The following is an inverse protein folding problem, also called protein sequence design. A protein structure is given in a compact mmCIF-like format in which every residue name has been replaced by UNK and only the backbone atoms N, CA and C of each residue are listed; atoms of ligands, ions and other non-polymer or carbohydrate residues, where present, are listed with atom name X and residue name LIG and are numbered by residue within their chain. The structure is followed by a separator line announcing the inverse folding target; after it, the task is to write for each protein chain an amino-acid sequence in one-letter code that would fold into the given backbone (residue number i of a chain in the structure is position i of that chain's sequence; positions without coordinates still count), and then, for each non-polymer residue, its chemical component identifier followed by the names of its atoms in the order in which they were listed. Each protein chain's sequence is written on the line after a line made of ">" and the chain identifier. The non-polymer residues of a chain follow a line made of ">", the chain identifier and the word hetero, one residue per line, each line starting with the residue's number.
data_IF_394496582755
#
_entry.id   IF_394496582755
#
_cell.length_a   1.000
_cell.length_b   1.000
_cell.length_c   1.000
_cell.angle_alpha   90.00
_cell.angle_beta   90.00
_cell.angle_gamma   90.00
#
_symmetry.space_group_name_H-M   'P 1'
#
loop_
_entity.id
_entity.type
_entity.pdbx_description
1 polymer ?
#
# COMPACT_ATOMS: atom_id res chain seq x y z
N UNK A 1 9.52 10.35 26.03
CA UNK A 1 10.87 10.21 25.73
C UNK A 1 11.31 9.37 25.09
N UNK A 2 11.36 8.28 26.65
CA UNK A 2 12.30 7.16 26.50
C UNK A 2 12.07 6.18 25.48
N UNK A 3 10.41 5.80 24.76
CA UNK A 3 10.48 5.13 23.91
C UNK A 3 10.76 5.62 22.75
N UNK A 4 11.02 7.11 22.41
CA UNK A 4 11.71 7.58 21.26
C UNK A 4 13.15 7.53 21.17
N UNK A 5 13.58 7.91 22.79
CA UNK A 5 15.12 7.44 22.27
C UNK A 5 15.67 5.94 21.74
N UNK A 6 14.72 5.02 22.68
CA UNK A 6 15.23 3.37 22.30
C UNK A 6 14.95 3.78 20.92
N UNK A 7 13.75 3.63 20.17
CA UNK A 7 13.85 3.20 18.32
C UNK A 7 14.62 4.28 18.10
N UNK A 8 14.99 5.63 17.94
CA UNK A 8 15.71 6.55 17.16
C UNK A 8 16.67 5.96 16.85
N UNK A 9 17.91 5.33 17.24
CA UNK A 9 18.77 5.00 16.11
C UNK A 9 18.47 4.30 15.08
N UNK A 10 17.00 3.24 15.17
CA UNK A 10 16.63 2.25 13.98
C UNK A 10 15.85 3.47 13.04
N UNK A 11 15.02 4.04 14.14
CA UNK A 11 13.64 4.74 12.98
C UNK A 11 14.49 5.77 11.99
N UNK A 12 15.92 6.53 12.76
CA UNK A 12 16.38 7.69 12.12
C UNK A 12 17.36 7.29 10.68
N UNK A 13 17.63 5.85 10.64
CA UNK A 13 17.49 5.63 9.31
C UNK A 13 16.58 5.46 8.17
N UNK A 14 15.53 4.79 8.77
CA UNK A 14 14.04 4.92 7.87
C UNK A 14 13.94 6.38 7.43
N UNK A 15 13.75 7.16 8.54
CA UNK A 15 13.15 8.75 8.68
C UNK A 15 14.48 9.57 7.41
N UNK A 16 15.36 9.03 7.15
CA UNK A 16 16.71 9.48 6.06
C UNK A 16 16.34 8.89 4.42
N UNK A 17 16.41 7.29 4.61
CA UNK A 17 16.21 6.73 3.57
C UNK A 17 15.20 6.88 2.80
N UNK A 18 14.18 6.69 3.63
CA UNK A 18 12.72 6.60 3.01
C UNK A 18 11.98 8.16 1.99
N UNK A 19 12.65 8.87 2.58
CA UNK A 19 12.30 10.41 2.40
C UNK A 19 13.22 10.56 0.70
N UNK A 20 14.78 10.08 0.97
CA UNK A 20 15.05 10.33 -0.32
C UNK A 20 15.21 9.33 -1.24
N UNK A 21 14.74 8.18 -0.89
CA UNK A 21 13.97 7.08 -2.01
C UNK A 21 13.00 7.98 -3.05
N UNK A 22 12.00 8.20 -2.36
CA UNK A 22 10.41 8.97 -2.89
C UNK A 22 10.75 9.78 -3.68
N UNK A 23 11.70 11.07 -3.46
CA UNK A 23 12.07 12.04 -4.21
C UNK A 23 13.15 11.50 -5.31
N UNK A 24 13.57 10.88 -5.19
CA UNK A 24 14.89 9.88 -6.35
C UNK A 24 13.78 9.19 -7.10
N UNK A 25 13.27 8.84 -6.98
CA UNK A 25 11.67 7.22 -7.56
C UNK A 25 11.02 8.89 -8.37
N UNK A 26 10.49 9.71 -7.75
CA UNK A 26 9.55 10.67 -8.08
C UNK A 26 10.54 11.53 -9.58
N UNK A 27 11.88 11.82 -9.27
CA UNK A 27 12.28 12.49 -10.38
C UNK A 27 12.85 11.44 -11.37
N UNK A 28 13.04 10.20 -11.44
CA UNK A 28 13.16 9.11 -12.42
C UNK A 28 11.77 8.90 -12.67
N UNK A 29 10.91 9.31 -12.65
CA UNK A 29 9.18 9.17 -13.47
C UNK A 29 9.36 10.67 -13.95
N UNK A 30 9.41 11.57 -13.61
CA UNK A 30 9.42 13.12 -13.90
C UNK A 30 10.23 13.12 -14.85
N UNK A 31 11.56 12.92 -14.97
CA UNK A 31 12.37 12.52 -16.05
C UNK A 31 11.80 11.42 -17.68
N UNK A 32 11.19 11.14 -16.62
CA UNK A 32 10.51 9.50 -17.76
C UNK A 32 8.87 9.95 -18.65
N UNK A 33 8.41 11.06 -18.02
CA UNK A 33 7.11 11.55 -18.70
C UNK A 33 7.29 11.85 -20.27
N UNK A 34 8.64 12.03 -20.71
CA UNK A 34 8.72 12.29 -22.13
C UNK A 34 8.72 11.00 -22.99
N UNK A 35 9.51 9.89 -22.17
CA UNK A 35 9.55 8.67 -23.49
C UNK A 35 8.14 7.97 -23.00
N UNK A 36 8.30 7.38 -24.15
CA UNK A 36 6.99 5.78 -24.37
C UNK A 36 7.78 4.68 -23.47
N UNK A 37 8.43 4.56 -22.54
CA UNK A 37 8.84 3.65 -21.70
C UNK A 37 8.36 3.74 -20.56
N UNK A 38 7.54 5.09 -20.21
CA UNK A 38 6.89 5.54 -18.82
C UNK A 38 6.12 4.89 -17.94
N UNK A 39 5.49 3.95 -19.19
CA UNK A 39 4.13 3.11 -18.32
C UNK A 39 4.92 1.94 -17.36
N UNK A 40 6.06 1.70 -18.25
CA UNK A 40 7.12 0.75 -17.31
C UNK A 40 7.54 1.13 -16.30
N UNK A 41 7.90 1.85 -16.48
CA UNK A 41 8.91 2.69 -15.54
C UNK A 41 7.91 3.42 -13.61
N UNK A 42 6.83 3.91 -14.66
CA UNK A 42 5.87 4.52 -13.35
C UNK A 42 5.09 2.99 -12.80
N UNK A 43 4.83 1.97 -13.35
CA UNK A 43 4.68 0.84 -12.46
C UNK A 43 5.89 0.29 -11.55
N UNK A 44 7.07 0.19 -12.03
CA UNK A 44 8.03 -0.27 -11.36
C UNK A 44 7.91 0.78 -10.13
N UNK A 45 8.00 1.67 -10.12
CA UNK A 45 8.41 2.91 -9.20
C UNK A 45 7.22 3.11 -8.21
N UNK A 46 5.57 2.65 -8.56
CA UNK A 46 4.77 2.44 -7.72
C UNK A 46 4.42 1.28 -7.15
N UNK A 47 5.42 -0.25 -7.38
CA UNK A 47 5.62 -1.22 -6.87
C UNK A 47 6.46 -0.62 -5.79
N UNK A 48 7.56 -0.01 -6.22
CA UNK A 48 8.67 0.11 -5.39
C UNK A 48 7.94 1.04 -3.95
N UNK A 49 7.42 2.14 -3.73
CA UNK A 49 6.66 2.26 -3.05
C UNK A 49 5.73 1.76 -2.20
N UNK A 50 4.97 1.27 -3.10
CA UNK A 50 3.91 0.23 -2.70
C UNK A 50 5.23 -0.63 -1.27
N UNK A 51 5.88 -1.59 -1.61
CA UNK A 51 6.78 -2.06 -0.61
C UNK A 51 7.36 -1.48 0.32
N UNK A 52 7.61 -0.50 0.29
CA UNK A 52 8.23 0.80 1.28
C UNK A 52 7.44 0.86 2.37
N UNK A 53 5.82 0.89 1.98
CA UNK A 53 4.89 1.20 2.89
C UNK A 53 4.42 -0.38 3.39
N UNK A 54 4.26 -1.21 2.82
CA UNK A 54 3.89 -2.38 3.04
C UNK A 54 4.72 -2.77 4.33
N UNK A 55 6.52 -3.03 3.93
CA UNK A 55 7.40 -3.11 4.86
C UNK A 55 7.81 -2.09 5.25
N UNK A 56 7.07 -1.65 6.12
CA UNK A 56 7.67 -0.12 6.96
C UNK A 56 7.76 -0.46 8.42
N UNK A 57 6.85 -1.50 9.03
CA UNK A 57 6.98 -2.16 10.13
C UNK A 57 7.92 -2.96 10.50
N UNK A 58 8.83 -3.67 9.26
CA UNK A 58 9.76 -4.27 9.56
C UNK A 58 11.49 -3.95 10.35
N UNK A 59 11.05 -2.50 10.55
CA UNK A 59 12.10 -1.92 11.65
C UNK A 59 12.09 -2.04 12.62
N UNK A 60 10.77 -2.66 13.38
CA UNK A 60 10.57 -2.90 14.39
C UNK A 60 11.20 -4.65 14.77
N UNK A 61 12.06 -5.52 13.76
CA UNK A 61 11.83 -6.49 13.73
C UNK A 61 13.50 -6.82 14.03
N UNK A 62 14.04 -6.29 14.91
CA UNK A 62 15.35 -6.48 15.18
C UNK A 62 15.71 -7.48 15.88
N UNK A 63 16.87 -8.57 15.04
CA UNK A 63 17.00 -10.23 16.44
C UNK A 63 18.10 -10.05 17.47
N UNK A 64 18.27 -8.35 17.86
CA UNK A 64 18.92 -8.30 19.40
C UNK A 64 18.09 -7.81 19.86
N UNK A 65 16.94 -7.66 20.03
CA UNK A 65 16.29 -6.32 21.09
C UNK A 65 15.07 -7.03 21.39
N UNK A 66 14.38 -8.03 21.35
CA UNK A 66 13.21 -8.75 21.48
C UNK A 66 12.82 -8.47 23.45
N UNK A 67 14.02 -9.19 24.08
CA UNK A 67 14.32 -9.35 25.17
C UNK A 67 14.42 -7.67 26.30
N UNK A 68 14.71 -6.80 25.38
CA UNK A 68 14.85 -5.29 25.72
C UNK A 68 13.66 -4.75 25.30
N UNK A 69 12.85 -5.00 24.03
CA UNK A 69 12.24 -4.65 23.83
C UNK A 69 10.89 -5.01 24.75
N UNK A 70 10.56 -6.11 25.65
CA UNK A 70 9.48 -6.70 26.17
C UNK A 70 10.12 -5.51 27.79
N UNK A 71 11.34 -6.13 28.21
CA UNK A 71 11.82 -5.35 29.84
C UNK A 71 11.63 -3.57 30.08
N UNK A 72 10.97 -2.83 28.44
CA UNK A 72 10.83 -1.69 28.70
C UNK A 72 9.83 -1.55 29.54
N UNK A 73 10.18 -0.20 30.87
CA UNK A 73 8.86 0.16 31.74
C UNK A 73 8.28 1.17 31.35
N UNK A 74 7.20 0.79 30.10
CA UNK A 74 6.55 1.35 29.64
C UNK A 74 5.08 0.68 29.24
N UNK A 75 3.82 1.32 29.64
CA UNK A 75 2.35 0.56 29.75
C UNK A 75 2.61 0.15 27.92
N UNK A 76 1.88 -0.86 27.74
CA UNK A 76 1.37 -1.59 26.81
C UNK A 76 0.80 -0.51 25.40
N UNK A 77 -0.63 0.38 26.20
CA UNK A 77 -0.94 1.11 25.60
C UNK A 77 0.21 2.02 25.06
N UNK A 78 0.67 2.66 25.29
CA UNK A 78 1.78 3.73 24.78
C UNK A 78 2.28 3.07 24.00
N UNK A 79 3.32 1.56 24.13
CA UNK A 79 3.51 0.69 23.10
C UNK A 79 3.08 0.93 21.89
N UNK A 80 1.72 -0.05 21.73
CA UNK A 80 0.84 -0.02 20.69
C UNK A 80 0.60 1.15 20.07
N UNK A 81 0.72 2.46 20.72
CA UNK A 81 -0.42 3.41 20.07
C UNK A 81 0.73 4.18 19.09
N UNK A 82 2.26 4.12 19.95
CA UNK A 82 3.60 4.53 19.19
C UNK A 82 3.64 3.90 17.81
N UNK A 83 3.69 2.70 18.13
CA UNK A 83 4.10 1.65 16.99
C UNK A 83 2.96 1.70 15.71
N UNK A 84 1.34 1.84 16.25
CA UNK A 84 0.78 1.91 15.56
C UNK A 84 0.83 3.05 15.12
N UNK A 85 1.09 4.28 15.23
CA UNK A 85 0.94 6.00 14.46
C UNK A 85 2.17 5.54 14.01
N UNK A 86 3.49 5.48 14.09
CA UNK A 86 4.37 5.16 13.15
C UNK A 86 4.11 4.30 11.99
N UNK A 87 3.74 3.36 12.38
CA UNK A 87 3.60 2.39 11.18
C UNK A 87 2.63 3.18 9.55
N UNK A 88 1.55 3.50 10.09
CA UNK A 88 -0.05 3.95 9.74
C UNK A 88 0.18 5.14 9.05
N UNK A 89 0.59 6.00 10.05
CA UNK A 89 0.54 7.73 9.80
C UNK A 89 2.02 7.95 9.58
N UNK A 90 3.31 8.14 9.98
CA UNK A 90 4.40 8.34 9.97
C UNK A 90 5.45 7.76 8.61
N UNK A 91 5.01 6.42 8.76
CA UNK A 91 6.03 5.92 7.28
C UNK A 91 5.18 6.18 6.03
N UNK A 92 3.57 6.31 5.62
CA UNK A 92 3.18 6.96 4.28
C UNK A 92 3.00 8.55 4.31
N UNK A 93 3.23 9.36 5.62
CA UNK A 93 4.03 10.54 5.45
C UNK A 93 4.81 10.99 5.10
N UNK A 94 6.60 10.10 5.11
CA UNK A 94 7.24 9.88 4.98
C UNK A 94 8.02 9.88 3.38
N UNK A 95 7.07 9.26 2.99
CA UNK A 95 6.53 8.92 1.55
C UNK A 95 6.04 10.18 0.62
N UNK A 96 4.48 10.39 1.23
CA UNK A 96 3.70 11.26 0.82
C UNK A 96 4.17 12.66 0.48
N UNK A 97 4.67 13.22 1.82
CA UNK A 97 5.22 14.52 1.82
C UNK A 97 6.32 14.96 0.72
N UNK A 98 7.47 14.22 0.55
CA UNK A 98 8.69 14.24 -0.21
C UNK A 98 7.97 14.32 -2.19
N UNK A 99 7.49 13.42 -2.12
CA UNK A 99 6.56 13.68 -3.13
C UNK A 99 5.86 14.04 -3.65
N UNK A 100 4.79 15.05 -2.87
CA UNK A 100 4.20 15.95 -3.16
C UNK A 100 4.83 17.58 -3.25
N UNK A 101 5.81 17.84 -2.21
CA UNK A 101 7.03 18.91 -2.37
C UNK A 101 7.56 18.59 -3.55
N UNK A 102 8.04 17.59 -4.10
CA UNK A 102 8.24 17.74 -5.57
C UNK A 102 7.63 17.91 -7.03
N UNK A 103 6.24 17.18 -6.81
CA UNK A 103 5.34 17.19 -7.60
C UNK A 103 4.53 19.14 -7.86
N UNK A 104 4.74 19.83 -6.47
CA UNK A 104 4.51 21.33 -6.88
C UNK A 104 5.93 21.81 -6.89
N UNK A 105 6.68 21.67 -6.62
CA UNK A 105 8.04 22.27 -7.57
C UNK A 105 8.07 21.90 -8.76
N UNK A 106 7.83 20.65 -9.76
CA UNK A 106 8.00 20.68 -10.86
C UNK A 106 6.89 20.72 -11.72
N UNK A 107 5.59 20.59 -11.58
CA UNK A 107 4.05 20.77 -12.06
C UNK A 107 4.26 21.31 -13.38
N UNK A 108 5.06 23.11 -13.65
CA UNK A 108 4.99 23.96 -14.35
C UNK A 108 6.00 23.28 -15.48
N UNK A 109 6.84 22.27 -15.44
CA UNK A 109 7.98 21.97 -16.16
C UNK A 109 7.33 20.52 -16.83
N UNK A 110 6.38 20.10 -16.73
CA UNK A 110 5.75 18.45 -16.97
C UNK A 110 5.27 18.40 -18.19
N UNK A 111 5.62 17.72 -19.02
CA UNK A 111 5.55 17.58 -20.47
C UNK A 111 5.55 16.47 -20.57
N UNK A 112 3.90 15.87 -20.67
CA UNK A 112 3.06 14.69 -20.64
C UNK A 112 3.56 13.99 -22.41
N UNK A 113 4.01 12.83 -21.99
CA UNK A 113 3.97 12.10 -23.76
C UNK A 113 2.37 11.81 -24.21
N UNK A 114 2.25 12.03 -25.13
CA UNK A 114 0.70 11.73 -26.28
C UNK A 114 -0.03 10.11 -25.57
N UNK A 115 1.18 9.29 -25.23
CA UNK A 115 0.67 8.26 -24.82
C UNK A 115 0.33 8.21 -23.54
N UNK A 116 1.01 8.77 -22.72
CA UNK A 116 0.51 9.36 -21.24
C UNK A 116 -1.25 9.95 -21.33
N UNK A 117 -1.45 11.34 -22.13
CA UNK A 117 -2.64 11.48 -22.26
C UNK A 117 -3.35 10.44 -23.32
N UNK A 118 -3.67 9.75 -23.32
CA UNK A 118 -4.34 8.46 -24.10
C UNK A 118 -4.95 7.86 -22.72
N UNK A 119 -4.00 7.84 -22.01
CA UNK A 119 -4.69 6.92 -20.87
C UNK A 119 -4.90 7.73 -19.85
N UNK A 120 -4.49 8.95 -19.33
CA UNK A 120 -5.11 9.72 -19.13
C UNK A 120 -6.96 9.87 -18.46
N UNK A 121 -7.81 9.76 -19.44
CA UNK A 121 -9.05 9.35 -19.20
C UNK A 121 -9.45 7.74 -18.04
N UNK A 122 -8.65 6.82 -18.48
CA UNK A 122 -8.23 5.60 -17.88
C UNK A 122 -8.33 5.70 -16.46
N UNK A 123 -6.86 6.58 -16.27
CA UNK A 123 -6.29 7.05 -15.18
C UNK A 123 -7.75 7.67 -14.27
N UNK A 124 -8.58 9.26 -15.19
CA UNK A 124 -9.18 9.74 -14.45
C UNK A 124 -10.47 8.99 -14.23
N UNK A 125 -11.29 7.74 -14.80
CA UNK A 125 -12.13 6.80 -14.32
C UNK A 125 -11.62 5.34 -13.41
N UNK A 126 -9.94 5.52 -12.89
CA UNK A 126 -9.64 5.16 -11.64
C UNK A 126 -9.53 5.62 -10.45
N UNK A 127 -9.29 6.92 -10.82
CA UNK A 127 -9.80 8.32 -9.84
C UNK A 127 -11.02 8.46 -8.63
N UNK A 128 -12.53 7.36 -9.35
CA UNK A 128 -13.24 7.70 -8.47
C UNK A 128 -12.54 7.72 -6.66
N UNK A 129 -14.16 7.96 -5.92
CA UNK A 129 -13.38 7.97 -5.01
C UNK A 129 -13.60 6.52 -4.29
N UNK A 130 -14.74 5.68 -4.94
CA UNK A 130 -14.33 4.33 -4.71
C UNK A 130 -13.69 3.34 -4.89
N UNK A 131 -12.52 3.51 -5.59
CA UNK A 131 -11.16 3.49 -6.39
C UNK A 131 -10.23 3.51 -5.25
N UNK A 132 -10.22 5.17 -5.03
CA UNK A 132 -9.10 5.42 -4.18
C UNK A 132 -9.40 5.46 -2.60
N UNK A 133 -10.28 4.66 -2.38
CA UNK A 133 -10.41 4.46 -0.73
C UNK A 133 -10.32 2.45 -0.70
N UNK A 134 -10.55 2.27 -1.84
CA UNK A 134 -10.14 0.72 -2.06
C UNK A 134 -8.50 0.70 -2.10
N UNK A 135 -7.40 1.52 -3.15
CA UNK A 135 -6.37 1.17 -2.80
C UNK A 135 -5.93 1.59 -1.78
N UNK A 136 -6.33 2.59 -0.92
CA UNK A 136 -6.20 2.83 0.44
C UNK A 136 -6.34 1.60 1.44
N UNK A 137 -7.11 0.98 1.48
CA UNK A 137 -7.81 -0.41 2.54
C UNK A 137 -6.76 -1.25 2.10
N UNK A 138 -6.75 -1.81 0.48
CA UNK A 138 -6.03 -2.90 0.32
C UNK A 138 -4.40 -2.70 0.46
N UNK A 139 -3.46 -1.54 0.63
CA UNK A 139 -2.35 -1.18 0.93
C UNK A 139 -2.35 -1.22 2.36
N UNK A 140 -3.42 -0.95 3.27
CA UNK A 140 -3.37 -0.81 4.45
C UNK A 140 -3.37 -2.38 5.29
N UNK A 141 -4.08 -3.23 4.40
CA UNK A 141 -4.17 -4.91 5.03
C UNK A 141 -2.78 -5.36 5.16
N UNK A 142 -2.56 -5.49 3.93
CA UNK A 142 -0.71 -6.00 4.32
C UNK A 142 0.42 -5.27 5.03
N UNK A 143 0.24 -3.71 5.20
CA UNK A 143 0.78 -3.38 6.48
C UNK A 143 0.37 -3.78 7.93
N UNK A 144 -1.19 -3.76 7.90
CA UNK A 144 -1.27 -4.30 9.76
C UNK A 144 -0.94 -6.35 9.39
N UNK A 145 -1.15 -6.98 8.52
CA UNK A 145 0.21 -7.90 8.70
C UNK A 145 1.22 -8.27 8.78
N UNK A 146 1.99 -7.34 7.84
CA UNK A 146 3.59 -7.08 8.48
C UNK A 146 3.45 -6.96 10.05
N UNK A 147 2.87 -5.46 10.50
CA UNK A 147 3.15 -5.17 12.10
C UNK A 147 2.65 -6.50 12.72
N UNK A 148 1.59 -7.32 12.86
CA UNK A 148 1.10 -8.21 13.87
C UNK A 148 2.11 -9.57 13.11
N UNK A 149 2.49 -9.88 12.44
CA UNK A 149 3.67 -11.04 12.25
C UNK A 149 5.24 -10.27 12.67
N UNK A 150 5.27 -9.09 12.51
CA UNK A 150 6.71 -9.06 13.41
C UNK A 150 6.54 -8.73 14.79
N UNK A 151 5.42 -8.81 15.41
CA UNK A 151 4.93 -8.45 16.68
C UNK A 151 4.67 -10.41 17.23
N UNK A 152 4.13 -10.66 16.14
CA UNK A 152 3.59 -12.18 16.76
C UNK A 152 4.87 -13.16 16.91
N UNK A 153 5.90 -12.99 16.40
CA UNK A 153 6.51 -14.52 15.79
C UNK A 153 7.99 -13.70 16.70
N UNK A 154 8.82 -15.37 16.87
CA UNK A 154 9.62 -15.17 17.68
C UNK A 154 11.20 -15.45 17.36
N UNK A 155 10.72 -16.11 16.06
CA UNK A 155 12.04 -17.13 15.26
C UNK A 155 11.83 -16.37 13.89
N UNK A 156 13.06 -16.15 13.78
CA UNK A 156 13.37 -15.83 11.60
C UNK A 156 12.45 -14.58 11.69
N UNK A 157 11.72 -13.80 12.33
CA UNK A 157 10.61 -12.52 12.28
C UNK A 157 10.83 -11.95 11.59
N UNK A 158 11.91 -11.28 10.78
CA UNK A 158 11.96 -10.97 9.39
C UNK A 158 11.55 -11.38 8.17
N UNK A 159 12.01 -12.74 8.33
CA UNK A 159 12.00 -13.40 6.62
C UNK A 159 10.22 -14.08 7.15
N UNK A 160 9.91 -14.06 8.14
CA UNK A 160 8.54 -14.68 8.29
C UNK A 160 7.47 -13.75 8.36
N UNK A 161 7.69 -12.64 8.39
CA UNK A 161 7.01 -11.56 8.22
C UNK A 161 6.64 -11.02 7.01
N UNK A 162 7.93 -10.72 5.77
CA UNK A 162 7.92 -10.93 4.46
C UNK A 162 7.14 -11.86 3.99
N UNK A 163 7.30 -13.11 4.18
CA UNK A 163 6.77 -14.50 3.85
C UNK A 163 5.20 -14.09 3.55
N UNK A 164 4.41 -13.80 4.99
CA UNK A 164 2.88 -13.85 5.30
C UNK A 164 2.03 -12.49 4.95
N UNK A 165 3.36 -11.72 4.60
CA UNK A 165 3.10 -10.09 4.25
C UNK A 165 2.25 -10.40 2.36
N UNK A 166 3.50 -10.99 1.68
CA UNK A 166 3.38 -12.02 0.28
C UNK A 166 2.31 -12.59 0.14
N UNK A 167 2.24 -13.37 1.37
CA UNK A 167 0.69 -14.51 0.65
C UNK A 167 -0.56 -13.17 0.89
N UNK A 168 -0.94 -12.57 2.20
CA UNK A 168 -1.84 -11.76 1.70
C UNK A 168 -1.82 -10.87 0.85
N UNK A 169 -0.57 -10.35 -0.04
CA UNK A 169 -1.05 -9.57 -1.43
C UNK A 169 -1.41 -10.51 -2.54
N UNK A 170 -0.96 -12.07 -2.31
CA UNK A 170 -1.50 -12.47 -2.98
C UNK A 170 -2.61 -13.19 -3.51
N UNK A 171 -2.99 -12.80 -1.85
CA UNK A 171 -4.70 -13.27 -1.78
C UNK A 171 -5.42 -12.26 -2.43
N UNK A 172 -5.34 -11.02 -1.74
CA UNK A 172 -6.03 -9.92 -2.33
C UNK A 172 -5.97 -9.92 -3.89
N UNK A 173 -4.74 -10.14 -4.70
CA UNK A 173 -4.32 -10.30 -6.33
C UNK A 173 -5.66 -11.42 -6.65
N UNK A 174 -5.76 -12.32 -6.04
CA UNK A 174 -6.40 -13.42 -6.37
C UNK A 174 -8.26 -13.60 -6.71
N UNK A 175 -8.46 -12.45 -5.15
CA UNK A 175 -9.63 -11.86 -5.10
C UNK A 175 -10.06 -11.37 -5.79
N UNK A 176 -9.16 -9.96 -6.23
CA UNK A 176 -9.45 -8.91 -7.57
C UNK A 176 -9.53 -9.87 -8.39
N UNK A 177 -8.96 -10.49 -9.11
CA UNK A 177 -8.59 -11.23 -10.63
C UNK A 177 -9.60 -11.70 -10.43
N UNK A 178 -10.19 -12.87 -9.42
CA UNK A 178 -11.56 -13.94 -10.00
C UNK A 178 -13.23 -12.74 -9.87
N UNK A 179 -12.92 -11.76 -9.38
CA UNK A 179 -14.09 -10.69 -9.50
C UNK A 179 -13.85 -9.98 -10.76
N UNK A 180 -12.95 -9.61 -11.00
CA UNK A 180 -12.60 -8.45 -12.03
C UNK A 180 -13.04 -9.71 -13.53
N UNK A 181 -12.29 -11.06 -13.08
CA UNK A 181 -13.04 -11.83 -14.14
C UNK A 181 -14.49 -12.47 -14.24
N UNK A 182 -14.92 -12.59 -13.09
CA UNK A 182 -16.35 -13.32 -13.21
C UNK A 182 -17.37 -11.28 -14.06
N UNK A 183 -16.93 -10.40 -13.88
CA UNK A 183 -17.58 -9.10 -14.36
C UNK A 183 -17.20 -9.17 -15.71
N UNK A 184 -16.15 -9.29 -16.15
CA UNK A 184 -15.85 -9.17 -17.53
C UNK A 184 -16.69 -10.44 -18.24
N UNK A 185 -16.49 -11.51 -17.46
CA UNK A 185 -17.56 -12.91 -18.54
C UNK A 185 -19.01 -12.42 -18.39
N UNK A 186 -19.77 -12.20 -17.08
CA UNK A 186 -21.08 -11.85 -17.10
C UNK A 186 -21.54 -10.86 -18.49
N UNK A 187 -20.54 -9.53 -18.67
CA UNK A 187 -20.37 -8.29 -19.25
C UNK A 187 -20.74 -9.61 -20.84
N UNK A 188 -19.96 -9.63 -21.19
CA UNK A 188 -19.41 -10.00 -22.49
C UNK A 188 -20.42 -11.73 -22.50
N UNK A 189 -21.27 -11.77 -21.83
CA UNK A 189 -22.23 -12.98 -22.09
C UNK A 189 -23.36 -11.83 -22.40
N UNK A 190 -23.46 -10.81 -21.54
CA UNK A 190 -25.02 -10.11 -21.93
C UNK A 190 -25.21 -9.33 -23.34
N UNK A 191 -23.63 -9.07 -23.66
CA UNK A 191 -23.34 -8.32 -24.50
C UNK A 191 -23.70 -9.08 -26.12
N UNK A 192 -23.25 -10.55 -25.94
CA UNK A 192 -23.59 -11.24 -26.56
C UNK A 192 -24.64 -11.91 -27.42
N UNK A 193 -25.31 -12.01 -25.70
CA UNK A 193 -27.03 -12.50 -26.25
C UNK A 193 -27.82 -11.21 -26.61
N UNK A 194 -27.60 -9.83 -26.23
CA UNK A 194 -27.90 -8.96 -26.78
C UNK A 194 -28.05 -8.47 -28.30
N UNK A 195 -26.65 -8.80 -28.48
CA UNK A 195 -26.48 -8.98 -30.15
C UNK A 195 -25.61 -7.47 -30.38
N UNK A 196 -24.92 -6.79 -29.29
CA UNK A 196 -24.15 -5.78 -29.34
C UNK A 196 -23.06 -6.03 -29.86
N UNK A 197 -22.76 -5.56 -30.82
CA UNK A 197 -21.32 -5.38 -31.57
C UNK A 197 -20.58 -4.40 -31.23
N UNK A 198 -20.14 -4.34 -29.83
CA UNK A 198 -18.67 -3.26 -29.41
C UNK A 198 -17.94 -3.02 -30.03
N UNK A 199 -17.78 -1.35 -30.60
CA UNK A 199 -16.18 -1.41 -31.05
C UNK A 199 -15.29 -1.11 -29.52
N UNK A 200 -13.95 -2.14 -30.48
CA UNK A 200 -13.32 -2.30 -29.13
C UNK A 200 -12.48 -1.11 -27.86
N UNK A 201 -13.08 0.50 -28.45
CA UNK A 201 -12.48 1.06 -27.75
C UNK A 201 -13.08 1.81 -26.59
N UNK A 202 -14.42 0.90 -25.83
CA UNK A 202 -15.46 1.41 -25.36
C UNK A 202 -15.76 -0.32 -24.16
N UNK A 203 -14.81 -0.91 -24.36
CA UNK A 203 -14.43 -2.38 -23.65
C UNK A 203 -13.84 -1.44 -22.04
N UNK A 204 -12.85 -1.00 -21.89
CA UNK A 204 -11.93 -0.10 -20.88
C UNK A 204 -12.91 0.35 -19.88
N UNK A 205 -13.92 1.21 -20.66
CA UNK A 205 -14.81 2.12 -19.83
C UNK A 205 -15.71 1.60 -18.77
N UNK A 206 -16.50 0.23 -19.65
CA UNK A 206 -17.09 -0.24 -19.33
C UNK A 206 -16.77 -1.13 -18.01
N UNK A 207 -15.26 -2.01 -17.94
CA UNK A 207 -14.98 -2.80 -16.72
C UNK A 207 -14.67 -1.80 -15.42
N UNK A 208 -14.49 -0.92 -15.91
CA UNK A 208 -13.82 -0.21 -15.12
C UNK A 208 -15.43 0.71 -14.26
N UNK A 209 -16.12 1.02 -15.04
CA UNK A 209 -17.44 1.43 -13.98
C UNK A 209 -18.00 0.30 -13.79
N UNK A 210 -18.08 -1.20 -13.78
CA UNK A 210 -18.38 -2.29 -13.09
C UNK A 210 -17.63 -2.69 -11.90
N UNK A 211 -16.34 -2.15 -12.06
CA UNK A 211 -15.52 -2.59 -10.71
C UNK A 211 -15.35 -1.79 -9.70
N UNK A 212 -16.37 -0.43 -9.93
CA UNK A 212 -16.27 0.54 -9.16
C UNK A 212 -17.69 -0.14 -8.38
N UNK A 213 -18.80 -0.54 -8.87
CA UNK A 213 -19.93 -1.33 -8.28
C UNK A 213 -19.03 -2.30 -7.22
N UNK A 214 -18.75 -3.07 -7.86
CA UNK A 214 -17.81 -3.91 -6.34
C UNK A 214 -16.11 -3.44 -5.58
N UNK A 215 -16.40 -1.88 -5.97
CA UNK A 215 -15.53 -1.51 -4.71
C UNK A 215 -15.65 -0.89 -3.92
N UNK A 216 -17.02 -1.15 -3.20
CA UNK A 216 -17.63 -0.32 -2.05
C UNK A 216 -17.43 -1.47 -1.37
N UNK A 217 -18.26 -2.60 -1.62
CA UNK A 217 -18.17 -4.12 -0.61
C UNK A 217 -16.65 -5.07 -0.42
N UNK A 218 -15.85 -4.68 -1.89
CA UNK A 218 -14.74 -5.16 -1.43
C UNK A 218 -14.27 -4.34 0.01
N UNK A 219 -14.33 -2.88 -0.32
CA UNK A 219 -13.60 -1.78 0.55
C UNK A 219 -14.15 -2.24 1.87
N UNK A 220 -15.51 -2.53 2.03
CA UNK A 220 -16.04 -2.77 3.44
C UNK A 220 -15.24 -4.58 4.03
N UNK A 221 -14.80 -4.96 3.13
CA UNK A 221 -14.67 -6.67 3.64
C UNK A 221 -13.39 -6.71 4.07
N UNK A 222 -12.27 -6.24 3.38
CA UNK A 222 -11.26 -5.23 3.65
C UNK A 222 -10.51 -4.50 5.09
N UNK A 223 -11.83 -3.63 5.17
CA UNK A 223 -11.66 -2.93 6.27
C UNK A 223 -11.66 -3.80 7.33
N UNK A 224 -12.43 -4.41 7.55
CA UNK A 224 -12.99 -5.57 8.45
C UNK A 224 -12.09 -6.38 8.62
N UNK A 225 -11.20 -6.73 7.84
CA UNK A 225 -9.73 -7.96 7.60
C UNK A 225 -9.05 -6.80 8.45
N UNK A 226 -8.76 -5.61 8.05
CA UNK A 226 -7.83 -4.88 8.49
C UNK A 226 -7.76 -4.60 10.13
N UNK A 227 -8.86 -4.34 10.60
CA UNK A 227 -8.82 -3.59 12.24
C UNK A 227 -9.22 -5.12 13.00
N UNK A 228 -9.71 -6.00 12.43
CA UNK A 228 -8.97 -7.70 13.52
C UNK A 228 -7.77 -8.00 13.34
N UNK A 229 -6.82 -7.66 12.03
CA UNK A 229 -5.45 -8.00 12.30
C UNK A 229 -4.68 -7.16 13.22
N UNK A 230 -5.55 -5.51 13.27
CA UNK A 230 -4.83 -4.35 14.31
C UNK A 230 -5.06 -4.73 15.54
N UNK A 231 -6.16 -5.29 15.93
CA UNK A 231 -6.58 -5.92 16.88
C UNK A 231 -5.82 -6.97 17.71
N UNK A 232 -5.66 -7.75 16.49
CA UNK A 232 -5.01 -8.94 17.12
C UNK A 232 -3.55 -8.58 17.05
N UNK A 233 -2.61 -7.47 16.57
CA UNK A 233 -1.20 -7.00 17.04
C UNK A 233 -1.31 -5.88 18.10
N UNK A 234 -2.51 -5.55 18.36
CA UNK A 234 -2.74 -4.68 19.62
C UNK A 234 -2.52 -6.21 21.44
N UNK A 235 -3.40 -7.24 21.04
CA UNK A 235 -3.47 -8.09 21.98
C UNK A 235 -2.07 -8.64 21.83
N UNK A 236 -1.87 -8.75 20.98
CA UNK A 236 0.13 -9.71 20.92
C UNK A 236 0.62 -8.88 21.38
N UNK A 237 1.11 -7.38 21.53
CA UNK A 237 1.68 -6.94 21.82
C UNK A 237 1.57 -6.67 23.96
N UNK A 238 -0.46 -6.75 24.48
CA UNK A 238 0.04 -6.79 25.48
C UNK A 238 -0.10 -7.79 25.91
N UNK A 239 0.21 -9.25 25.36
CA UNK A 239 0.67 -10.39 26.00
C UNK A 239 1.93 -10.74 26.42
N UNK A 240 2.30 -10.02 25.49
CA UNK A 240 4.20 -9.97 25.71
C UNK A 240 5.20 -9.06 26.68
N UNK A 241 4.08 -8.05 27.47
CA UNK A 241 4.44 -7.75 28.63
C UNK A 241 3.89 -8.07 29.56
N UNK A 242 3.22 -8.72 30.00
CA UNK A 242 2.86 -9.76 31.15
C UNK A 242 4.01 -10.99 31.12
#
# INVERSE_FOLDING_TARGET
>A
MQLLNYYMPRLKKQLIFYPVIAVVLYLLIFVTLRWEGVIIIGAMVSNILNLMLVFGALIFASRSGMEIDTALPVDWRQKATFILLYTFIAVPLLIAVPMGVCYLCTKQWMVINPLISGLTPLVDMFMTQGFIWLSVVTTLLPMAVCLYCVMAIKHNRIILSVVWTIVVVMVESFIGGIIGGLTAFRQGFEDGFNGVERQSDELPGMVVTQIDDWSIPLTIFFVICTIFVIVKACQVIKNRQI
#
